data_IF_690325846039
#
_entry.id   IF_690325846039
#
_cell.length_a   1.000
_cell.length_b   1.000
_cell.length_c   1.000
_cell.angle_alpha   90.00
_cell.angle_beta   90.00
_cell.angle_gamma   90.00
#
_symmetry.space_group_name_H-M   'P 1'
#
loop_
_entity.id
_entity.type
_entity.pdbx_description
1 polymer ?
#
# COMPACT_ATOMS: atom_id res chain seq x y z
N UNK A 1 1.19 -8.50 -8.37
CA UNK A 1 1.90 -8.32 -7.16
C UNK A 1 3.53 -8.30 -7.21
N UNK A 2 3.81 -8.86 -5.68
CA UNK A 2 5.28 -9.18 -5.56
C UNK A 2 5.22 -10.97 -5.88
N UNK A 3 4.95 -11.92 -5.61
CA UNK A 3 4.58 -13.55 -5.74
C UNK A 3 4.70 -13.87 -7.19
N UNK A 4 4.14 -15.41 -7.35
CA UNK A 4 4.90 -16.19 -8.51
C UNK A 4 3.14 -16.80 -9.00
N UNK A 5 2.30 -16.08 -8.55
CA UNK A 5 0.32 -16.49 -8.54
C UNK A 5 0.11 -15.50 -10.16
N UNK A 6 -0.87 -16.69 -10.70
CA UNK A 6 -1.31 -15.63 -12.12
C UNK A 6 -2.21 -14.53 -11.44
N UNK A 7 -3.08 -15.03 -10.09
CA UNK A 7 -3.85 -14.59 -9.88
C UNK A 7 -3.55 -13.11 -8.89
N UNK A 8 -2.06 -12.89 -8.72
CA UNK A 8 -1.13 -11.95 -7.87
C UNK A 8 -1.56 -10.94 -9.13
N UNK A 9 -2.55 -9.90 -8.73
CA UNK A 9 -2.64 -9.00 -9.76
C UNK A 9 -3.55 -7.68 -8.45
N UNK A 10 -3.02 -6.30 -8.58
CA UNK A 10 -3.22 -5.64 -7.36
C UNK A 10 -4.72 -5.28 -8.28
N UNK A 11 -4.95 -5.21 -9.25
CA UNK A 11 -6.42 -4.36 -9.93
C UNK A 11 -6.81 -5.59 -10.63
N UNK A 12 -8.10 -6.10 -11.25
CA UNK A 12 -8.78 -6.67 -12.29
C UNK A 12 -8.86 -5.36 -13.36
N UNK A 13 -8.65 -4.34 -13.12
CA UNK A 13 -9.32 -3.50 -14.40
C UNK A 13 -7.59 -2.89 -14.70
N UNK A 14 -8.21 -2.16 -16.35
CA UNK A 14 -6.76 -1.59 -16.31
C UNK A 14 -7.21 -0.22 -16.11
N UNK A 15 -5.49 0.60 -15.45
CA UNK A 15 -5.86 1.56 -15.02
C UNK A 15 -5.16 2.91 -15.89
N UNK A 16 -5.49 4.06 -15.99
CA UNK A 16 -4.18 4.76 -17.28
C UNK A 16 -3.87 6.19 -16.43
N UNK A 17 -2.58 5.93 -16.96
CA UNK A 17 -1.98 6.79 -15.91
C UNK A 17 -1.15 7.98 -17.18
N UNK A 18 -1.16 9.41 -16.54
CA UNK A 18 -0.95 10.48 -17.41
C UNK A 18 0.01 9.89 -18.25
N UNK A 19 1.20 9.50 -17.51
CA UNK A 19 2.59 8.68 -18.44
C UNK A 19 2.59 7.38 -17.42
N UNK A 20 3.52 6.34 -18.38
CA UNK A 20 3.88 5.29 -18.08
C UNK A 20 5.09 5.47 -16.40
N UNK A 21 4.33 4.72 -15.59
CA UNK A 21 5.04 4.55 -13.69
C UNK A 21 6.40 3.65 -14.35
N UNK A 22 7.41 4.43 -13.57
CA UNK A 22 8.83 3.82 -13.86
C UNK A 22 9.04 3.18 -12.70
N UNK A 23 10.09 2.17 -12.50
CA UNK A 23 11.33 1.73 -11.54
C UNK A 23 11.50 2.90 -10.08
N UNK A 24 10.86 2.99 -9.09
CA UNK A 24 11.27 4.43 -8.55
C UNK A 24 9.70 5.00 -8.18
N UNK A 25 8.63 5.24 -9.30
CA UNK A 25 7.83 5.78 -8.53
C UNK A 25 6.86 5.32 -7.63
N UNK A 26 6.44 5.90 -6.75
CA UNK A 26 5.22 5.57 -5.94
C UNK A 26 3.73 5.42 -6.15
N UNK A 27 3.33 4.52 -6.43
CA UNK A 27 1.92 3.94 -6.88
C UNK A 27 0.84 3.88 -5.38
N UNK A 28 -0.17 4.78 -5.38
CA UNK A 28 -0.56 5.01 -3.97
C UNK A 28 -2.19 4.71 -4.13
N UNK A 29 -2.33 3.46 -3.38
CA UNK A 29 -3.61 3.35 -3.65
C UNK A 29 -4.61 3.31 -1.77
N UNK A 30 -5.60 4.40 -2.42
CA UNK A 30 -6.62 5.07 -1.37
C UNK A 30 -7.25 4.09 -1.05
N UNK A 31 -8.28 4.14 0.22
CA UNK A 31 -9.57 3.34 0.75
C UNK A 31 -9.00 1.86 0.95
N UNK A 32 -7.65 1.41 1.27
CA UNK A 32 -7.43 -0.30 1.24
C UNK A 32 -7.61 -0.28 3.07
N UNK A 33 -7.98 0.70 3.79
CA UNK A 33 -7.97 0.03 5.47
C UNK A 33 -8.74 -0.86 5.75
N UNK A 34 -9.47 -0.85 5.12
CA UNK A 34 -10.54 -2.28 5.64
C UNK A 34 -10.83 -3.28 4.71
N UNK A 35 -10.57 -4.54 4.88
CA UNK A 35 -10.91 -5.49 4.32
C UNK A 35 -10.36 -6.03 3.49
N UNK A 36 -8.54 -5.21 2.99
CA UNK A 36 -7.82 -5.22 2.70
C UNK A 36 -6.21 -5.43 3.45
N UNK A 37 -5.93 -4.72 4.03
CA UNK A 37 -4.98 -4.46 4.18
C UNK A 37 -5.22 -5.33 5.82
N UNK A 38 -6.53 -5.59 6.53
CA UNK A 38 -6.36 -6.19 8.07
C UNK A 38 -6.72 -7.38 7.36
N UNK A 39 -7.39 -8.03 6.48
CA UNK A 39 -7.65 -9.25 5.77
C UNK A 39 -6.23 -10.03 5.38
N UNK A 40 -5.52 -9.25 4.32
CA UNK A 40 -4.55 -9.79 3.55
C UNK A 40 -3.26 -9.43 3.98
N UNK A 41 -3.16 -8.70 5.17
CA UNK A 41 -1.47 -8.76 5.45
C UNK A 41 -0.98 -9.82 6.10
N UNK A 42 -0.03 -10.25 5.34
CA UNK A 42 0.47 -12.09 5.50
C UNK A 42 1.74 -11.97 5.32
N UNK A 43 2.74 -12.66 5.96
CA UNK A 43 4.17 -12.69 5.35
C UNK A 43 3.94 -13.82 4.13
N UNK A 44 3.29 -13.68 3.32
CA UNK A 44 3.25 -14.89 1.81
C UNK A 44 4.65 -14.70 1.56
N UNK A 45 5.26 -15.91 1.12
CA UNK A 45 6.94 -15.90 0.92
C UNK A 45 7.95 -15.46 1.09
N UNK A 46 6.97 -15.40 2.49
CA UNK A 46 8.40 -14.64 3.67
C UNK A 46 8.68 -13.16 3.53
N UNK A 47 7.97 -12.65 2.39
CA UNK A 47 8.40 -11.32 2.75
C UNK A 47 7.85 -10.69 3.78
N UNK A 48 8.52 -9.65 4.17
CA UNK A 48 8.13 -8.91 5.77
C UNK A 48 6.77 -8.40 5.34
N UNK A 49 6.16 -8.22 6.33
CA UNK A 49 4.68 -7.67 6.67
C UNK A 49 4.86 -6.27 6.30
N UNK A 50 4.47 -5.16 5.58
CA UNK A 50 3.73 -4.02 5.22
C UNK A 50 4.33 -3.03 6.23
N UNK A 51 5.45 -2.34 6.50
CA UNK A 51 4.82 -0.85 8.16
C UNK A 51 3.81 0.03 7.60
N UNK A 52 2.54 0.03 8.75
CA UNK A 52 1.81 0.19 9.00
C UNK A 52 2.31 1.68 9.59
N UNK A 53 1.51 2.92 9.19
CA UNK A 53 2.34 3.94 9.45
C UNK A 53 0.92 4.70 10.11
N UNK A 54 0.76 5.50 11.27
CA UNK A 54 -0.56 6.25 12.14
C UNK A 54 -0.41 8.13 11.38
N UNK A 55 -0.77 8.69 11.13
CA UNK A 55 -0.32 9.99 11.05
C UNK A 55 -1.57 10.53 11.21
N UNK A 56 -1.24 11.51 12.43
CA UNK A 56 -1.80 12.68 13.23
C UNK A 56 -1.31 13.54 12.95
N UNK A 57 -2.75 15.29 12.53
CA UNK A 57 -1.70 16.47 12.67
C UNK A 57 -1.91 17.07 13.41
N UNK A 58 -0.64 17.71 13.73
CA UNK A 58 -0.20 18.30 14.66
C UNK A 58 -0.49 20.29 15.11
N UNK A 59 -0.60 20.37 15.79
CA UNK A 59 -1.28 21.83 16.43
C UNK A 59 -0.41 23.22 14.76
N UNK A 60 -0.12 22.79 14.72
CA UNK A 60 0.78 23.39 13.18
C UNK A 60 0.30 22.93 11.73
N UNK A 61 -1.11 22.10 11.89
CA UNK A 61 -1.10 21.47 10.84
C UNK A 61 -0.59 20.56 9.77
N UNK A 62 0.70 20.32 10.63
CA UNK A 62 1.34 19.55 9.69
C UNK A 62 1.29 17.71 9.81
N UNK A 63 1.31 16.99 9.20
CA UNK A 63 1.71 15.79 9.67
C UNK A 63 2.32 15.47 10.10
N UNK A 64 2.71 14.41 11.10
CA UNK A 64 3.30 13.46 12.28
C UNK A 64 3.24 12.04 11.51
N UNK A 65 3.91 11.28 11.44
CA UNK A 65 3.80 9.77 10.97
C UNK A 65 4.29 9.32 11.73
N UNK A 66 4.27 8.15 12.88
CA UNK A 66 4.29 7.31 13.68
C UNK A 66 4.20 5.69 13.13
N UNK A 67 5.07 5.05 13.62
CA UNK A 67 5.30 3.26 13.39
C UNK A 67 3.76 2.91 13.73
N UNK A 68 2.53 2.28 13.52
CA UNK A 68 1.48 2.17 14.30
C UNK A 68 1.99 0.25 14.85
N UNK A 69 2.03 0.21 15.85
CA UNK A 69 2.53 -0.93 16.99
C UNK A 69 1.58 -1.89 16.80
#
# INVERSE_FOLDING_TARGET
>A
GHSCLDDDVITNRLIAFAHLPKPGDLLIFANTAGYQMDLLENQFHRHPLPTRLTAVINSHQKPIFTIDN
#
